data_IF_887585886020
#
_entry.id   IF_887585886020
#
_cell.length_a   1.000
_cell.length_b   1.000
_cell.length_c   1.000
_cell.angle_alpha   90.00
_cell.angle_beta   90.00
_cell.angle_gamma   90.00
#
_symmetry.space_group_name_H-M   'P 1'
#
loop_
_entity.id
_entity.type
_entity.pdbx_description
1 polymer ?
#
# COMPACT_ATOMS: atom_id res chain seq x y z
N UNK A 1 20.21 43.98 10.74
CA UNK A 1 20.18 42.58 11.71
C UNK A 1 19.02 42.06 11.86
N UNK A 2 17.80 43.35 11.91
CA UNK A 2 16.47 42.87 12.22
C UNK A 2 15.98 41.41 10.93
N UNK A 3 16.59 42.15 9.90
CA UNK A 3 16.02 40.68 8.76
C UNK A 3 16.65 39.49 9.24
N UNK A 4 17.83 39.45 9.53
CA UNK A 4 18.32 38.43 9.75
C UNK A 4 18.07 37.20 10.90
N UNK A 5 17.13 38.02 12.25
CA UNK A 5 16.50 37.55 13.26
C UNK A 5 14.81 37.01 12.69
N UNK A 6 14.01 37.66 11.52
CA UNK A 6 13.32 37.34 10.96
C UNK A 6 13.06 35.91 10.18
N UNK A 7 14.26 35.75 9.31
CA UNK A 7 14.71 34.40 8.54
C UNK A 7 14.87 33.65 9.67
N UNK A 8 15.83 33.64 11.08
CA UNK A 8 16.18 32.33 11.97
C UNK A 8 15.05 32.43 12.23
N UNK A 9 13.94 32.60 13.10
CA UNK A 9 12.80 32.69 13.44
C UNK A 9 11.70 32.09 12.63
N UNK A 10 11.66 32.65 11.17
CA UNK A 10 11.13 31.86 10.18
C UNK A 10 11.27 30.20 9.81
N UNK A 11 12.71 30.25 9.64
CA UNK A 11 13.34 28.99 9.46
C UNK A 11 13.26 27.87 10.87
N UNK A 12 13.11 28.74 12.34
CA UNK A 12 12.94 27.63 13.57
C UNK A 12 11.31 26.94 13.34
N UNK A 13 10.51 28.22 13.09
CA UNK A 13 9.02 28.19 13.09
C UNK A 13 8.92 26.19 11.54
N UNK A 14 9.56 26.95 10.71
CA UNK A 14 9.50 25.76 9.40
C UNK A 14 9.97 24.68 10.28
N UNK A 15 10.65 24.35 10.86
CA UNK A 15 11.07 23.09 11.56
C UNK A 15 10.00 22.62 12.47
N UNK A 16 9.93 23.42 13.53
CA UNK A 16 8.57 22.79 14.43
C UNK A 16 7.15 22.31 13.58
N UNK A 17 6.91 22.88 12.32
CA UNK A 17 5.61 22.75 11.88
C UNK A 17 6.34 21.04 11.15
N UNK A 18 7.21 20.92 10.68
CA UNK A 18 7.96 19.56 10.09
C UNK A 18 7.98 18.39 11.00
N UNK A 19 8.40 19.06 12.20
CA UNK A 19 8.15 17.94 13.35
C UNK A 19 6.90 17.10 13.96
N UNK A 20 5.99 18.78 13.70
CA UNK A 20 4.89 18.45 14.53
C UNK A 20 3.67 17.54 13.08
N UNK A 21 3.88 17.47 12.10
CA UNK A 21 3.64 16.92 11.05
C UNK A 21 3.72 15.44 11.06
N UNK A 22 4.89 14.99 11.55
CA UNK A 22 5.59 13.68 11.29
C UNK A 22 4.81 13.54 12.58
N UNK A 23 4.71 14.03 13.63
CA UNK A 23 4.18 13.30 14.83
C UNK A 23 2.54 13.17 14.63
N UNK A 24 1.66 14.10 13.63
CA UNK A 24 0.59 13.71 13.58
C UNK A 24 0.30 12.31 12.82
N UNK A 25 1.21 12.71 11.50
CA UNK A 25 1.42 11.48 10.73
C UNK A 25 1.35 10.27 11.24
N UNK A 26 2.10 9.73 12.13
CA UNK A 26 2.93 8.77 12.76
C UNK A 26 1.31 8.26 13.60
N UNK A 27 1.18 9.41 14.27
CA UNK A 27 -0.27 8.94 15.29
C UNK A 27 -1.40 8.50 14.50
N UNK A 28 -1.81 9.03 13.39
CA UNK A 28 -2.76 8.28 12.34
C UNK A 28 -2.39 7.20 11.61
N UNK A 29 -1.20 6.75 11.49
CA UNK A 29 -0.81 5.00 10.76
C UNK A 29 -0.86 4.31 12.23
N UNK A 30 -0.31 4.93 13.52
CA UNK A 30 -0.90 4.04 14.84
C UNK A 30 -2.17 4.16 14.67
N UNK A 31 -3.32 4.36 14.84
CA UNK A 31 -4.34 4.26 15.06
C UNK A 31 -5.24 3.76 13.80
N UNK A 32 -4.84 4.05 12.55
CA UNK A 32 -5.04 2.84 11.93
C UNK A 32 -4.71 1.19 11.88
N UNK A 33 -3.90 1.08 13.15
CA UNK A 33 -3.58 -0.23 13.10
C UNK A 33 -2.29 -0.20 12.38
N UNK A 34 -0.93 -0.85 13.34
CA UNK A 34 0.46 -1.33 12.63
C UNK A 34 0.40 -3.03 12.07
N UNK A 35 -0.91 -3.53 12.03
CA UNK A 35 -1.09 -4.46 11.34
C UNK A 35 -2.32 -4.17 10.58
N UNK A 36 -2.58 -4.08 9.20
CA UNK A 36 -3.18 -3.96 8.17
C UNK A 36 -3.55 -5.24 6.78
N UNK A 37 -4.36 -5.96 6.85
CA UNK A 37 -4.93 -6.78 5.67
C UNK A 37 -5.94 -6.24 5.25
N UNK A 38 -5.47 -6.13 3.96
CA UNK A 38 -5.89 -6.26 2.45
C UNK A 38 -6.45 -6.98 1.53
N UNK A 39 -7.71 -7.28 1.33
CA UNK A 39 -7.85 -8.43 0.10
C UNK A 39 -7.95 -7.58 -1.18
N UNK A 40 -7.70 -8.15 -1.96
CA UNK A 40 -7.31 -7.60 -3.16
C UNK A 40 -8.35 -8.99 -4.28
N UNK A 41 -9.10 -8.70 -4.92
CA UNK A 41 -9.73 -9.44 -5.98
C UNK A 41 -9.03 -9.30 -7.38
N UNK A 42 -9.04 -9.92 -8.24
CA UNK A 42 -8.36 -9.55 -9.43
C UNK A 42 -9.43 -10.03 -10.54
N UNK A 43 -8.54 -9.28 -11.13
CA UNK A 43 -10.43 -9.43 -12.90
C UNK A 43 -10.25 -10.76 -13.34
N UNK A 44 -11.46 -11.03 -13.98
CA UNK A 44 -10.89 -12.13 -15.03
C UNK A 44 -10.29 -11.90 -15.92
N UNK A 45 -9.44 -13.11 -16.53
CA UNK A 45 -8.84 -13.37 -17.73
C UNK A 45 -9.60 -13.30 -18.76
N UNK A 46 -9.26 -12.64 -19.77
CA UNK A 46 -10.29 -12.97 -21.42
C UNK A 46 -10.21 -14.60 -21.18
N UNK A 47 -11.23 -14.75 -21.54
CA UNK A 47 -11.97 -16.15 -21.63
C UNK A 47 -12.21 -17.09 -20.50
N UNK A 48 -11.92 -16.14 -19.43
CA UNK A 48 -12.95 -16.91 -17.95
C UNK A 48 -14.36 -15.97 -18.31
N UNK A 49 -15.18 -16.90 -17.78
CA UNK A 49 -16.83 -16.40 -17.61
C UNK A 49 -17.14 -15.62 -16.21
N UNK A 50 -17.34 -15.03 -16.17
CA UNK A 50 -17.92 -13.60 -15.39
C UNK A 50 -18.99 -14.91 -13.81
N UNK A 51 -19.62 -15.65 -15.09
CA UNK A 51 -20.56 -16.54 -14.38
C UNK A 51 -20.00 -17.84 -13.10
N UNK A 52 -18.86 -17.76 -13.13
CA UNK A 52 -17.94 -18.43 -11.96
C UNK A 52 -17.28 -17.42 -11.06
N UNK A 53 -17.78 -16.37 -10.84
CA UNK A 53 -17.45 -16.00 -9.31
C UNK A 53 -18.08 -16.68 -8.02
N UNK A 54 -17.31 -16.60 -7.16
CA UNK A 54 -17.58 -17.09 -5.89
C UNK A 54 -17.88 -15.20 -5.03
N UNK A 55 -17.48 -14.53 -5.27
CA UNK A 55 -17.79 -13.05 -4.48
C UNK A 55 -19.18 -13.21 -4.73
N UNK A 56 -19.69 -13.05 -3.73
CA UNK A 56 -20.96 -12.40 -3.72
C UNK A 56 -21.03 -10.80 -2.94
N UNK A 57 -20.22 -10.08 -2.29
CA UNK A 57 -20.68 -8.30 -2.17
C UNK A 57 -19.17 -8.21 -1.72
N UNK A 58 -18.79 -7.17 -1.77
CA UNK A 58 -17.51 -6.11 -1.84
C UNK A 58 -18.44 -5.02 -1.14
N UNK A 59 -17.92 -4.74 0.17
CA UNK A 59 -18.38 -4.46 1.27
C UNK A 59 -17.71 -2.55 0.92
N UNK A 60 -18.19 -1.07 1.58
CA UNK A 60 -16.91 -0.29 1.62
C UNK A 60 -16.23 0.03 2.54
N UNK A 61 -16.81 -0.90 3.84
CA UNK A 61 -16.30 -1.07 4.98
C UNK A 61 -15.21 -2.57 5.29
N UNK A 62 -14.78 -2.72 4.24
CA UNK A 62 -13.53 -3.49 4.54
C UNK A 62 -14.52 -5.30 4.39
N UNK A 63 -15.82 -5.39 4.22
CA UNK A 63 -16.28 -6.54 4.27
C UNK A 63 -16.36 -7.31 3.19
N UNK A 64 -16.06 -8.42 3.02
CA UNK A 64 -16.46 -9.94 1.77
C UNK A 64 -17.52 -10.85 1.90
N UNK A 65 -18.29 -10.89 1.41
CA UNK A 65 -19.12 -12.20 1.00
C UNK A 65 -18.63 -12.81 0.13
N UNK A 66 -18.85 -14.25 0.29
CA UNK A 66 -18.18 -15.40 -0.58
C UNK A 66 -19.42 -16.37 -0.50
N UNK A 67 -19.87 -17.02 -1.51
CA UNK A 67 -20.90 -18.16 -1.60
C UNK A 67 -20.15 -19.33 -2.11
N UNK A 68 -20.65 -20.08 -1.23
CA UNK A 68 -20.32 -21.74 -1.77
C UNK A 68 -21.12 -22.68 -2.50
N UNK A 69 -20.88 -22.70 -4.20
CA UNK A 69 -21.77 -23.72 -4.57
C UNK A 69 -22.03 -24.64 -4.45
N UNK A 70 -21.22 -25.34 -3.44
CA UNK A 70 -21.37 -27.02 -2.96
C UNK A 70 -21.99 -26.72 -1.40
N UNK A 71 -22.32 -25.63 -1.09
CA UNK A 71 -23.07 -25.88 0.27
C UNK A 71 -24.62 -25.45 0.04
N UNK A 72 -25.28 -25.48 0.94
CA UNK A 72 -26.59 -25.46 0.99
C UNK A 72 -27.20 -24.40 1.90
N UNK A 73 -28.02 -23.64 2.50
CA UNK A 73 -28.69 -22.66 3.48
C UNK A 73 -27.25 -21.86 4.02
N UNK A 74 -27.33 -21.31 4.86
CA UNK A 74 -27.01 -20.35 6.08
C UNK A 74 -25.36 -20.59 5.86
N UNK A 75 -24.96 -22.03 5.73
CA UNK A 75 -23.57 -22.35 5.43
C UNK A 75 -22.78 -22.30 4.04
N UNK A 76 -23.86 -21.75 2.89
CA UNK A 76 -23.14 -21.58 1.80
C UNK A 76 -22.42 -20.07 1.39
N UNK A 77 -23.22 -18.95 2.45
CA UNK A 77 -22.34 -17.99 2.84
C UNK A 77 -21.48 -17.53 4.04
N UNK A 78 -19.82 -16.93 3.53
CA UNK A 78 -19.14 -16.77 4.45
C UNK A 78 -18.60 -15.39 4.37
N UNK A 79 -18.30 -14.77 5.50
CA UNK A 79 -17.83 -13.07 5.43
C UNK A 79 -16.80 -13.06 5.98
N UNK A 80 -16.33 -12.52 5.59
CA UNK A 80 -14.92 -11.92 6.04
C UNK A 80 -14.48 -10.31 6.24
N UNK A 81 -13.83 -9.97 6.75
CA UNK A 81 -13.45 -8.39 7.05
C UNK A 81 -11.96 -8.82 7.58
N UNK A 82 -11.65 -7.34 6.64
CA UNK A 82 -10.62 -7.09 6.47
C UNK A 82 -10.60 -5.65 6.81
N UNK A 83 -9.28 -4.35 6.84
CA UNK A 83 -8.65 -3.50 6.40
C UNK A 83 -9.86 -2.73 5.41
N UNK A 84 -9.67 -3.13 3.93
CA UNK A 84 -9.67 -2.95 2.63
C UNK A 84 -10.22 -3.95 2.10
N UNK A 85 -10.95 -4.35 1.16
CA UNK A 85 -11.41 -4.64 -0.20
C UNK A 85 -11.40 -4.17 -1.02
N UNK A 86 -10.46 -4.63 -2.21
CA UNK A 86 -10.19 -3.94 -3.75
C UNK A 86 -11.03 -4.86 -4.28
N UNK A 87 -11.70 -4.41 -5.12
CA UNK A 87 -12.80 -5.35 -6.22
C UNK A 87 -11.97 -5.87 -7.63
N UNK A 88 -12.32 -6.13 -8.09
CA UNK A 88 -11.52 -6.80 -9.50
C UNK A 88 -11.74 -5.25 -10.70
N UNK A 89 -12.20 -4.14 -10.11
CA UNK A 89 -11.92 -2.85 -10.92
C UNK A 89 -10.60 -2.12 -10.25
N UNK A 90 -10.38 -2.72 -9.33
CA UNK A 90 -9.52 -1.93 -8.69
C UNK A 90 -7.85 -1.67 -9.59
N UNK A 91 -7.58 -0.50 -9.20
CA UNK A 91 -6.50 0.01 -10.38
C UNK A 91 -5.06 -0.25 -9.18
N UNK A 92 -3.41 -0.45 -10.10
CA UNK A 92 -2.35 -0.41 -9.54
C UNK A 92 -2.45 0.92 -8.30
N UNK A 93 -2.72 1.82 -9.21
CA UNK A 93 -2.81 3.60 -8.70
C UNK A 93 -3.72 3.17 -7.09
N UNK A 94 -5.23 3.04 -6.96
CA UNK A 94 -5.67 2.57 -5.71
C UNK A 94 -5.19 1.79 -4.78
N UNK A 95 -4.56 0.67 -5.15
CA UNK A 95 -3.74 -0.14 -3.84
C UNK A 95 -2.63 0.69 -3.24
N UNK A 96 -2.21 1.58 -4.72
CA UNK A 96 -0.66 2.01 -3.93
C UNK A 96 -1.07 3.59 -2.60
N UNK A 97 -1.96 4.13 -3.24
CA UNK A 97 -2.69 5.10 -2.29
C UNK A 97 -3.23 4.32 -0.77
N UNK A 98 -3.08 3.47 -0.59
CA UNK A 98 -3.61 2.75 0.54
C UNK A 98 -2.23 2.63 1.26
N UNK A 99 -1.45 1.84 0.59
CA UNK A 99 -0.22 1.09 1.09
C UNK A 99 0.52 3.01 1.01
N UNK A 100 0.61 3.64 0.30
CA UNK A 100 1.68 4.92 0.48
C UNK A 100 1.74 4.85 1.78
N UNK A 101 0.69 5.65 2.56
CA UNK A 101 1.06 6.36 3.78
C UNK A 101 2.00 5.54 4.76
N UNK A 102 1.69 4.08 4.90
CA UNK A 102 2.81 3.34 5.90
C UNK A 102 4.10 3.03 4.88
N UNK A 103 4.31 3.14 3.82
CA UNK A 103 5.79 3.36 3.30
C UNK A 103 6.73 4.35 3.48
N UNK A 104 5.65 5.64 3.58
CA UNK A 104 6.53 7.03 3.39
C UNK A 104 6.78 6.76 4.57
N UNK A 105 6.01 6.50 6.37
CA UNK A 105 6.61 5.79 7.32
C UNK A 105 8.25 5.49 7.60
N UNK A 106 9.20 5.05 6.59
CA UNK A 106 10.01 4.42 6.51
C UNK A 106 10.86 5.46 6.44
N UNK A 107 11.10 7.11 5.68
CA UNK A 107 11.68 8.18 6.00
C UNK A 107 11.29 8.75 7.94
N UNK A 108 10.59 8.51 8.07
CA UNK A 108 10.26 8.75 9.74
C UNK A 108 11.37 7.82 10.39
N UNK A 109 11.82 7.08 9.77
CA UNK A 109 12.38 5.92 10.96
C UNK A 109 12.11 4.42 11.27
N UNK A 110 10.61 4.40 10.67
CA UNK A 110 10.06 3.36 10.96
C UNK A 110 10.60 2.35 10.02
N UNK A 111 9.92 0.34 10.32
CA UNK A 111 10.57 -0.51 10.34
C UNK A 111 8.49 -0.90 8.93
N UNK A 112 9.02 -0.89 8.06
CA UNK A 112 8.19 -1.28 7.21
C UNK A 112 7.97 -2.72 6.06
N UNK A 113 6.63 -3.54 6.78
CA UNK A 113 6.91 -4.75 6.03
C UNK A 113 6.04 -4.80 4.86
N UNK A 114 5.81 -4.89 3.41
CA UNK A 114 4.67 -5.46 2.81
C UNK A 114 4.89 -6.74 2.18
N UNK A 115 4.54 -7.82 2.00
CA UNK A 115 3.94 -8.88 1.35
C UNK A 115 3.00 -9.31 1.07
N UNK A 116 2.42 -9.52 -0.44
CA UNK A 116 1.41 -10.02 -0.97
C UNK A 116 1.29 -11.83 -0.59
N UNK A 117 -0.15 -12.08 -0.30
CA UNK A 117 -0.45 -13.92 -0.01
C UNK A 117 -1.36 -14.09 -0.99
N UNK A 118 -1.32 -15.89 -0.75
CA UNK A 118 -2.17 -16.13 -1.78
C UNK A 118 -1.82 -17.15 -2.69
N UNK A 119 -2.75 -17.94 -3.41
CA UNK A 119 -2.54 -19.11 -3.93
C UNK A 119 -1.32 -18.73 -5.83
N UNK A 120 -1.12 -19.70 -6.24
CA UNK A 120 -0.77 -19.56 -7.80
C UNK A 120 -1.84 -18.96 -8.43
N UNK A 121 -1.41 -17.61 -9.09
CA UNK A 121 -2.30 -17.20 -10.24
C UNK A 121 -3.30 -16.18 -9.43
N UNK A 122 -3.32 -16.24 -8.20
CA UNK A 122 -4.13 -14.90 -7.62
C UNK A 122 -3.99 -13.61 -7.56
N UNK A 123 -2.44 -12.64 -8.49
CA UNK A 123 -1.73 -11.67 -8.53
C UNK A 123 -1.34 -11.28 -7.42
N UNK A 124 -0.27 -11.96 -6.98
CA UNK A 124 0.60 -11.87 -5.84
C UNK A 124 1.43 -10.65 -6.66
N UNK A 125 2.46 -11.25 -7.72
CA UNK A 125 3.43 -10.73 -8.77
C UNK A 125 2.82 -9.46 -9.34
N UNK A 126 2.05 -9.89 -9.86
CA UNK A 126 0.79 -8.57 -10.52
C UNK A 126 0.91 -7.27 -9.67
N UNK A 127 0.66 -7.51 -8.05
CA UNK A 127 -0.08 -6.33 -7.49
C UNK A 127 1.81 -5.89 -6.68
N UNK A 128 2.79 -6.65 -6.58
CA UNK A 128 3.67 -6.20 -6.15
C UNK A 128 4.68 -5.45 -7.00
N UNK A 129 5.01 -6.10 -8.31
CA UNK A 129 5.61 -5.49 -9.53
C UNK A 129 4.67 -5.08 -10.80
N UNK A 130 3.77 -5.45 -11.13
CA UNK A 130 2.81 -5.03 -12.32
C UNK A 130 2.97 -6.06 -13.03
N UNK A 131 2.41 -5.76 -14.07
CA UNK A 131 2.24 -6.65 -15.55
C UNK A 131 3.29 -6.94 -16.17
N UNK A 132 4.04 -8.09 -16.98
CA UNK A 132 4.89 -8.11 -17.47
C UNK A 132 5.21 -7.02 -18.85
N UNK A 133 4.40 -6.18 -19.32
CA UNK A 133 4.40 -5.42 -19.98
C UNK A 133 4.29 -4.00 -18.74
N UNK A 134 5.39 -3.61 -18.37
CA UNK A 134 5.32 -2.44 -17.43
C UNK A 134 5.62 -0.33 -18.08
N UNK A 135 4.47 -0.20 -17.51
CA UNK A 135 4.27 1.04 -18.03
C UNK A 135 3.89 2.06 -16.49
N UNK A 136 4.05 3.20 -16.46
CA UNK A 136 3.98 3.75 -15.26
C UNK A 136 2.40 3.74 -14.36
N UNK A 137 1.40 3.94 -15.58
CA UNK A 137 0.36 3.15 -15.00
C UNK A 137 -0.28 2.13 -14.20
N UNK A 138 0.56 1.12 -14.67
CA UNK A 138 0.40 -0.11 -14.26
C UNK A 138 1.66 -0.70 -13.25
N UNK A 139 2.73 0.19 -13.43
CA UNK A 139 3.31 0.05 -11.52
C UNK A 139 3.08 -0.81 -10.57
N UNK A 140 3.75 -1.84 -10.26
CA UNK A 140 3.28 -2.49 -8.71
C UNK A 140 3.46 -1.33 -7.35
N UNK A 141 3.36 -2.19 -6.53
CA UNK A 141 3.64 -1.44 -5.29
C UNK A 141 5.02 -0.66 -5.17
N UNK A 142 5.70 -1.18 -5.68
CA UNK A 142 6.94 -1.49 -5.39
C UNK A 142 7.56 -0.80 -6.42
N UNK A 143 7.78 -0.64 -7.84
CA UNK A 143 7.99 0.42 -8.36
C UNK A 143 7.08 1.86 -7.93
N UNK A 144 6.02 1.94 -7.16
CA UNK A 144 5.26 2.94 -7.29
C UNK A 144 5.89 3.63 -5.84
N UNK A 145 6.32 2.92 -5.26
CA UNK A 145 6.97 3.06 -3.79
C UNK A 145 8.58 3.45 -3.84
N UNK A 146 9.26 2.80 -4.30
CA UNK A 146 10.59 3.66 -4.93
C UNK A 146 10.41 5.05 -5.86
N UNK A 147 9.70 5.23 -6.74
CA UNK A 147 9.33 6.58 -7.01
C UNK A 147 8.98 7.43 -6.22
N UNK A 148 8.36 7.28 -5.17
CA UNK A 148 7.59 8.60 -4.54
C UNK A 148 8.59 8.47 -3.16
N UNK A 149 9.32 7.49 -2.86
CA UNK A 149 10.17 7.83 -1.99
C UNK A 149 11.78 8.64 -2.40
N UNK A 150 11.88 8.71 -3.47
CA UNK A 150 13.08 9.11 -4.72
C UNK A 150 12.22 10.30 -4.85
N UNK A 151 11.24 10.54 -5.00
CA UNK A 151 10.68 12.12 -5.10
C UNK A 151 10.58 12.64 -4.23
N UNK A 152 10.31 12.13 -2.68
CA UNK A 152 10.36 12.58 -1.88
C UNK A 152 11.79 13.31 -1.14
N UNK A 153 12.81 12.72 -1.45
CA UNK A 153 14.51 12.36 -0.77
C UNK A 153 14.33 13.86 -1.65
N UNK A 154 14.31 13.94 -2.95
CA UNK A 154 14.81 15.17 -3.84
C UNK A 154 14.30 15.95 -3.71
N UNK A 155 12.46 16.21 -3.20
CA UNK A 155 11.85 17.51 -2.13
C UNK A 155 12.88 18.02 -0.98
N UNK A 156 12.91 16.76 -0.09
CA UNK A 156 13.60 17.48 1.24
C UNK A 156 15.25 17.42 1.07
N UNK A 157 15.78 17.61 -0.27
CA UNK A 157 17.15 17.49 0.45
C UNK A 157 18.37 18.22 0.91
N UNK A 158 17.10 19.94 0.99
CA UNK A 158 17.57 20.93 1.74
C UNK A 158 17.92 20.58 3.40
N UNK A 159 17.02 19.87 3.60
CA UNK A 159 16.91 19.77 5.38
C UNK A 159 17.04 18.26 5.57
N UNK A 160 17.18 17.18 4.40
CA UNK A 160 17.75 15.97 5.07
C UNK A 160 18.33 15.17 3.97
N UNK A 161 19.51 14.89 4.28
CA UNK A 161 20.47 13.84 4.06
C UNK A 161 19.57 12.13 3.66
N UNK A 162 19.14 11.74 2.24
CA UNK A 162 18.87 10.07 2.64
C UNK A 162 20.03 9.10 2.14
N UNK A 163 20.39 8.03 2.66
CA UNK A 163 21.34 7.22 1.97
C UNK A 163 20.64 5.96 1.50
N UNK A 164 20.37 5.43 0.79
CA UNK A 164 19.29 4.16 -0.12
C UNK A 164 20.34 2.92 -0.01
N UNK A 165 19.91 2.04 0.18
CA UNK A 165 20.65 1.03 -0.11
C UNK A 165 19.20 -0.24 -0.34
N UNK A 166 19.59 -1.31 -1.11
CA UNK A 166 18.44 -2.21 -1.76
C UNK A 166 19.26 -3.26 -1.85
N UNK A 167 18.55 -4.50 -1.45
CA UNK A 167 19.32 -5.80 -1.49
C UNK A 167 17.98 -6.38 -1.61
N UNK A 168 18.07 -7.81 -2.71
CA UNK A 168 17.03 -8.71 -3.02
C UNK A 168 17.35 -9.67 -2.86
N UNK A 169 16.49 -10.89 -2.36
CA UNK A 169 16.80 -12.06 -1.99
C UNK A 169 16.00 -13.00 -2.34
N UNK A 170 15.74 -14.19 -2.93
CA UNK A 170 14.78 -15.46 -2.91
C UNK A 170 15.07 -16.29 -1.99
N UNK A 171 13.94 -16.76 -1.37
CA UNK A 171 13.84 -18.04 -0.35
C UNK A 171 13.40 -19.11 -1.52
N UNK A 172 13.96 -20.13 -1.62
CA UNK A 172 13.21 -21.13 -2.04
C UNK A 172 14.05 -22.56 -1.20
N UNK A 173 12.74 -23.29 -0.32
CA UNK A 173 12.98 -24.76 0.15
C UNK A 173 14.07 -24.06 1.91
N UNK A 174 13.56 -22.91 2.33
CA UNK A 174 14.60 -22.34 3.29
C UNK A 174 16.03 -22.37 3.03
N UNK A 175 16.44 -21.80 1.88
CA UNK A 175 17.89 -21.60 0.90
C UNK A 175 17.45 -20.61 0.59
#
# INVERSE_FOLDING_TARGET
RTIFKGFLQAAEGYHNVLEENRQLYNQVQDLKGSIRVYCRIRPFLPGQASSQTTVDFVGETGTLMIVNPAKLGKDARKTFNFNKVFGSSSTQAEIFLDTQPLIRSVLDGYNVCIFAYGQTGSGKTFTMSGPQVITEENWGVNYRALNDLFEISKIRKNVFEYQVGVQMIEIYNEQ
#
